data_IF_458907491401
#
_entry.id   IF_458907491401
#
_cell.length_a   1.000
_cell.length_b   1.000
_cell.length_c   1.000
_cell.angle_alpha   90.00
_cell.angle_beta   90.00
_cell.angle_gamma   90.00
#
_symmetry.space_group_name_H-M   'P 1'
#
loop_
_entity.id
_entity.type
_entity.pdbx_description
1 polymer ?
#
# COMPACT_ATOMS: atom_id res chain seq x y z
N UNK A 1 2.47 -5.94 23.69
CA UNK A 1 2.50 -5.96 21.86
C UNK A 1 3.86 -5.22 21.78
N UNK A 2 4.58 -5.66 21.08
CA UNK A 2 5.69 -5.32 20.14
C UNK A 2 5.85 -4.90 18.55
N UNK A 3 6.50 -3.75 18.26
CA UNK A 3 6.20 -3.73 16.93
C UNK A 3 7.68 -4.35 16.56
N UNK A 4 7.99 -5.31 15.31
CA UNK A 4 8.72 -5.51 14.34
C UNK A 4 8.92 -4.97 13.07
N UNK A 5 9.81 -4.66 12.45
CA UNK A 5 9.98 -4.39 11.52
C UNK A 5 10.27 -5.06 10.35
N UNK A 6 9.70 -5.76 9.33
CA UNK A 6 9.91 -6.98 8.19
C UNK A 6 9.68 -6.74 7.06
N UNK A 7 10.41 -7.07 5.88
CA UNK A 7 10.48 -6.77 4.38
C UNK A 7 8.87 -7.28 4.21
N UNK A 8 8.29 -7.20 3.09
CA UNK A 8 7.04 -7.32 2.78
C UNK A 8 7.09 -8.83 2.58
N UNK A 9 7.68 -9.65 1.89
CA UNK A 9 8.04 -10.98 1.89
C UNK A 9 8.45 -11.55 2.76
N UNK A 10 8.74 -11.17 3.32
CA UNK A 10 8.80 -11.91 5.23
C UNK A 10 7.74 -11.70 6.00
N UNK A 11 6.70 -10.76 5.84
CA UNK A 11 5.60 -10.51 6.92
C UNK A 11 4.67 -11.99 6.89
N UNK A 12 4.30 -12.71 5.60
CA UNK A 12 3.09 -14.02 5.43
C UNK A 12 4.01 -15.14 6.35
N UNK A 13 5.67 -15.07 5.73
CA UNK A 13 5.73 -16.91 6.50
C UNK A 13 6.04 -16.22 7.87
N UNK A 14 6.41 -14.55 8.99
CA UNK A 14 6.66 -14.86 10.09
C UNK A 14 5.24 -14.68 10.91
N UNK A 15 3.86 -14.43 10.03
CA UNK A 15 2.97 -14.54 10.86
C UNK A 15 2.76 -16.25 10.59
N UNK A 16 3.02 -17.00 9.09
CA UNK A 16 2.34 -18.19 9.18
C UNK A 16 3.18 -19.21 10.77
N UNK A 17 4.61 -18.86 11.09
CA UNK A 17 5.19 -19.40 12.05
C UNK A 17 5.03 -19.16 13.55
N UNK A 18 4.30 -18.11 13.54
CA UNK A 18 3.93 -17.43 14.77
C UNK A 18 4.91 -16.53 15.49
N UNK A 19 5.55 -16.07 14.56
CA UNK A 19 6.78 -14.43 15.00
C UNK A 19 6.02 -13.47 15.35
N UNK A 20 5.17 -13.33 14.80
CA UNK A 20 4.66 -12.13 15.11
C UNK A 20 3.10 -12.50 14.06
N UNK A 21 2.01 -12.03 15.34
CA UNK A 21 0.44 -12.02 15.65
C UNK A 21 -0.31 -11.63 14.50
N UNK A 22 -0.06 -10.49 13.88
CA UNK A 22 -1.05 -9.22 13.17
C UNK A 22 0.28 -8.54 12.33
N UNK A 23 -0.21 -8.04 10.89
CA UNK A 23 0.54 -7.35 10.12
C UNK A 23 -0.48 -6.62 9.45
N UNK A 24 0.23 -5.12 9.14
CA UNK A 24 -0.22 -4.19 8.14
C UNK A 24 0.84 -4.39 7.05
N UNK A 25 0.32 -3.87 5.69
CA UNK A 25 1.78 -3.15 4.88
C UNK A 25 1.00 -2.41 3.94
N UNK A 26 -0.24 -2.51 2.90
CA UNK A 26 -0.43 -1.59 2.57
C UNK A 26 -2.03 -0.86 2.36
N UNK A 27 -2.86 -1.94 1.41
CA UNK A 27 -4.00 -1.98 0.28
C UNK A 27 -4.30 -3.75 0.30
N UNK A 28 -5.59 -3.53 0.19
CA UNK A 28 -6.13 -4.91 -0.19
C UNK A 28 -5.87 -5.70 -1.77
N UNK A 29 -4.72 -4.32 -2.47
CA UNK A 29 -4.20 -5.51 -3.42
C UNK A 29 -3.05 -6.31 -3.14
N UNK A 30 -1.67 -5.47 -2.26
CA UNK A 30 -0.77 -5.55 -1.96
C UNK A 30 -0.53 -6.81 -1.15
N UNK A 31 -2.14 -6.96 -0.45
CA UNK A 31 -2.36 -7.53 0.74
C UNK A 31 -2.42 -9.43 0.22
N UNK A 32 -3.63 -9.28 -1.24
CA UNK A 32 -4.15 -9.96 -1.54
C UNK A 32 -2.54 -10.89 -1.89
N UNK A 33 -1.97 -9.95 -3.00
CA UNK A 33 -0.68 -10.58 -4.13
C UNK A 33 0.25 -10.75 -2.98
N UNK A 34 0.41 -10.69 -1.91
CA UNK A 34 1.47 -11.18 -0.72
C UNK A 34 0.76 -12.46 -0.12
N UNK A 35 -0.40 -12.79 -0.31
CA UNK A 35 -1.35 -14.33 0.49
C UNK A 35 -1.48 -13.79 1.58
N UNK A 36 -2.16 -12.41 2.33
CA UNK A 36 -2.23 -12.44 3.76
C UNK A 36 -3.44 -13.17 4.21
N UNK A 37 -4.50 -13.39 3.45
CA UNK A 37 -5.38 -14.13 3.54
C UNK A 37 -5.23 -15.91 3.75
N UNK A 38 -4.03 -15.95 3.25
CA UNK A 38 -3.58 -17.98 3.80
C UNK A 38 -3.11 -17.78 5.48
N UNK A 39 -2.61 -16.65 6.04
CA UNK A 39 -2.29 -16.33 7.74
C UNK A 39 -3.61 -15.87 8.25
N UNK A 40 -4.47 -14.63 8.31
CA UNK A 40 -5.12 -14.42 8.22
C UNK A 40 -6.56 -14.03 8.23
N UNK A 41 -7.58 -14.40 8.79
CA UNK A 41 -9.18 -13.91 8.06
C UNK A 41 -9.65 -12.97 8.50
N UNK A 42 -9.02 -12.19 9.24
CA UNK A 42 -9.63 -10.94 9.91
C UNK A 42 -8.76 -9.90 8.93
N UNK A 43 -9.60 -8.97 8.42
CA UNK A 43 -8.81 -7.61 7.90
C UNK A 43 -10.00 -6.59 8.54
N UNK A 44 -8.99 -5.53 8.86
CA UNK A 44 -9.19 -4.07 9.60
C UNK A 44 -8.94 -2.94 8.30
N UNK A 45 -10.12 -2.68 7.84
CA UNK A 45 -9.98 -1.47 6.98
C UNK A 45 -10.15 -0.15 7.53
N UNK A 46 -9.93 0.96 7.06
CA UNK A 46 -9.28 2.02 8.20
C UNK A 46 -8.27 2.18 8.93
N UNK A 47 -6.96 2.49 8.23
CA UNK A 47 -5.92 2.65 9.14
C UNK A 47 -5.54 4.11 9.96
N UNK A 48 -5.41 4.38 10.89
CA UNK A 48 -5.11 5.31 11.56
C UNK A 48 -3.68 6.10 11.35
N UNK A 49 -2.88 5.00 11.29
CA UNK A 49 -1.33 5.84 10.96
C UNK A 49 -1.19 6.01 9.15
N UNK A 50 -2.26 5.10 8.67
CA UNK A 50 -2.03 5.75 7.11
C UNK A 50 -3.32 5.79 6.83
N UNK A 51 -4.67 7.04 6.47
CA UNK A 51 -5.17 7.38 5.97
C UNK A 51 -5.56 7.55 4.63
N UNK A 52 -4.25 7.90 3.96
CA UNK A 52 -4.05 7.47 2.47
C UNK A 52 -2.52 7.44 2.08
N UNK A 53 -2.68 7.15 1.16
CA UNK A 53 -1.17 6.45 0.31
C UNK A 53 -1.01 7.43 -0.73
N UNK A 54 0.60 8.28 -0.44
CA UNK A 54 0.92 8.81 -1.66
C UNK A 54 2.26 8.87 -1.84
N UNK A 55 3.27 8.34 -3.01
CA UNK A 55 4.01 8.66 -3.56
C UNK A 55 5.13 9.39 -3.96
N UNK A 56 6.27 9.39 -3.83
CA UNK A 56 7.26 10.93 -4.17
C UNK A 56 8.41 9.95 -5.06
N UNK A 57 8.27 10.84 -6.29
CA UNK A 57 9.44 10.88 -7.33
C UNK A 57 10.92 11.85 -6.72
N UNK A 58 11.64 11.60 -6.10
CA UNK A 58 12.53 12.32 -5.90
C UNK A 58 13.99 12.39 -6.45
N UNK A 59 14.13 13.56 -6.73
CA UNK A 59 15.23 13.88 -7.68
C UNK A 59 16.46 14.14 -6.84
N UNK A 60 18.03 13.61 -7.20
CA UNK A 60 19.16 14.67 -7.15
C UNK A 60 18.98 15.75 -7.46
N UNK A 61 19.07 16.87 -6.18
CA UNK A 61 19.05 17.92 -6.62
C UNK A 61 19.64 19.30 -7.88
N UNK A 62 21.36 18.41 -7.64
CA UNK A 62 22.35 18.57 -8.67
C UNK A 62 21.88 18.32 -9.82
N UNK A 63 21.85 17.20 -9.75
CA UNK A 63 21.56 16.56 -11.01
C UNK A 63 19.91 17.31 -11.90
N UNK A 64 18.88 17.35 -11.29
CA UNK A 64 17.78 17.80 -11.36
C UNK A 64 18.07 19.43 -11.97
N UNK A 65 18.93 20.29 -11.15
CA UNK A 65 19.22 21.28 -11.34
C UNK A 65 20.14 22.06 -12.85
N UNK A 66 20.83 20.63 -13.31
CA UNK A 66 21.47 20.64 -14.14
C UNK A 66 20.82 20.81 -15.67
N UNK A 67 19.70 20.21 -15.35
CA UNK A 67 18.56 19.61 -16.96
C UNK A 67 18.05 20.88 -17.40
N UNK A 68 18.23 21.20 -18.44
CA UNK A 68 17.30 22.18 -19.15
C UNK A 68 15.77 22.42 -18.41
N UNK A 69 14.87 23.33 -18.49
CA UNK A 69 14.46 24.09 -18.06
C UNK A 69 12.88 22.90 -18.44
N UNK A 70 13.01 22.92 -19.91
CA UNK A 70 12.23 22.08 -20.65
C UNK A 70 11.64 20.49 -20.04
N UNK A 71 13.10 20.03 -19.80
CA UNK A 71 13.34 18.88 -19.08
C UNK A 71 12.60 18.39 -17.86
N UNK A 72 13.01 19.63 -16.80
CA UNK A 72 12.27 19.67 -15.36
C UNK A 72 11.08 20.30 -15.79
N UNK A 73 10.41 20.67 -16.60
CA UNK A 73 9.33 20.91 -16.71
C UNK A 73 8.26 19.60 -17.05
N UNK A 74 8.76 19.09 -17.41
CA UNK A 74 8.41 17.31 -18.35
C UNK A 74 8.60 16.57 -16.83
N UNK A 75 9.42 16.69 -15.98
CA UNK A 75 9.29 15.72 -14.86
C UNK A 75 8.49 15.63 -14.03
N UNK A 76 8.23 17.50 -13.23
CA UNK A 76 7.21 17.84 -13.19
C UNK A 76 5.72 16.93 -13.34
N UNK A 77 5.33 18.03 -14.75
CA UNK A 77 4.15 17.58 -14.81
C UNK A 77 3.71 15.97 -15.68
N UNK A 78 5.19 15.42 -15.77
CA UNK A 78 4.94 13.82 -15.44
C UNK A 78 4.82 13.29 -14.16
N UNK A 79 5.22 13.35 -13.23
CA UNK A 79 4.95 13.41 -11.60
C UNK A 79 3.85 13.44 -11.20
N UNK A 80 2.83 14.89 -11.71
CA UNK A 80 1.42 15.00 -11.66
C UNK A 80 0.84 14.53 -11.64
N UNK A 81 0.99 13.83 -13.33
CA UNK A 81 0.11 13.11 -14.18
C UNK A 81 0.04 11.46 -13.87
N UNK A 82 1.03 11.22 -13.29
CA UNK A 82 1.18 10.06 -12.73
C UNK A 82 0.46 9.76 -11.03
N UNK A 83 0.70 10.60 -10.06
CA UNK A 83 -0.27 10.60 -9.07
C UNK A 83 -1.70 10.72 -9.48
N UNK A 84 -2.23 11.48 -10.15
CA UNK A 84 -3.79 11.40 -10.72
C UNK A 84 -4.21 10.21 -11.38
N UNK A 85 -3.01 9.26 -12.12
CA UNK A 85 -3.71 8.01 -12.63
C UNK A 85 -2.94 6.95 -11.83
N UNK A 86 -2.58 7.07 -11.08
CA UNK A 86 -2.51 6.17 -9.72
C UNK A 86 -3.25 6.26 -8.86
N UNK A 87 -3.59 7.12 -8.79
CA UNK A 87 -5.05 7.42 -7.71
C UNK A 87 -6.34 7.07 -8.21
N UNK A 88 -6.71 6.99 -9.64
CA UNK A 88 -7.59 6.90 -10.27
C UNK A 88 -8.12 5.00 -10.43
N UNK A 89 -6.73 4.42 -11.02
CA UNK A 89 -6.51 3.33 -11.30
C UNK A 89 -6.50 2.17 -9.78
N UNK A 90 -6.31 2.83 -8.86
CA UNK A 90 -6.01 2.25 -7.62
C UNK A 90 -7.27 2.20 -6.68
N UNK A 91 -7.78 3.00 -6.49
CA UNK A 91 -9.60 3.49 -6.00
C UNK A 91 -10.20 2.52 -6.52
N UNK A 92 -9.98 2.17 -7.98
CA UNK A 92 -11.07 0.90 -8.59
C UNK A 92 -10.85 -0.25 -8.25
N UNK A 93 -9.26 -0.28 -8.38
CA UNK A 93 -8.34 -1.77 -8.29
C UNK A 93 -8.42 -2.25 -6.84
N UNK A 94 -8.44 -1.12 -5.63
CA UNK A 94 -8.67 -1.16 -3.87
C UNK A 94 -9.84 -2.07 -3.81
N UNK A 95 -10.77 -1.60 -4.52
CA UNK A 95 -12.38 -1.89 -3.97
C UNK A 95 -12.74 -3.05 -5.09
N UNK A 96 -11.92 -3.53 -6.24
CA UNK A 96 -12.35 -4.89 -6.46
C UNK A 96 -11.74 -5.85 -5.86
N UNK A 97 -10.35 -5.85 -5.65
CA UNK A 97 -9.82 -6.66 -5.01
C UNK A 97 -10.20 -6.52 -3.44
N UNK A 98 -10.51 -5.89 -2.66
CA UNK A 98 -10.61 -6.17 -1.67
C UNK A 98 -12.29 -7.14 -1.62
N UNK A 99 -13.49 -7.23 -2.82
CA UNK A 99 -14.13 -7.86 -3.13
C UNK A 99 -13.89 -9.42 -3.25
N UNK A 100 -12.47 -9.74 -4.03
CA UNK A 100 -11.92 -10.98 -3.92
C UNK A 100 -11.85 -10.96 -3.04
N UNK A 101 -11.00 -10.65 -1.58
CA UNK A 101 -10.47 -11.29 -0.09
C UNK A 101 -11.84 -11.65 0.10
N UNK A 102 -13.25 -11.02 0.19
CA UNK A 102 -13.55 -11.13 1.29
C UNK A 102 -14.87 -12.87 0.35
N UNK A 103 -14.42 -12.84 -1.38
CA UNK A 103 -15.30 -13.93 -1.80
C UNK A 103 -14.23 -15.24 -1.27
N UNK A 104 -12.98 -14.70 -1.11
CA UNK A 104 -12.21 -15.71 -0.06
C UNK A 104 -12.12 -15.89 0.92
N UNK A 105 -13.41 -15.49 1.85
CA UNK A 105 -13.84 -15.86 3.26
C UNK A 105 -12.83 -14.93 4.33
N UNK A 106 -12.11 -13.87 3.81
CA UNK A 106 -11.85 -12.96 4.69
C UNK A 106 -13.06 -11.66 5.68
N UNK A 107 -13.29 -12.13 6.55
CA UNK A 107 -14.10 -10.64 7.24
C UNK A 107 -13.15 -9.59 7.01
N UNK A 108 -13.80 -8.66 7.24
CA UNK A 108 -14.03 -7.52 7.09
C UNK A 108 -14.41 -6.17 7.64
N UNK A 109 -13.55 -5.52 8.87
CA UNK A 109 -14.04 -5.18 9.82
C UNK A 109 -13.42 -3.34 9.51
N UNK A 110 -14.52 -2.33 9.58
CA UNK A 110 -14.26 -0.96 9.37
C UNK A 110 -13.54 -1.08 11.19
N UNK A 111 -12.47 -0.47 10.94
CA UNK A 111 -11.79 -0.24 12.29
C UNK A 111 -12.51 1.18 12.76
N UNK A 112 -13.41 1.30 13.86
CA UNK A 112 -14.37 2.21 14.88
C UNK A 112 -13.25 3.23 15.18
N UNK A 113 -13.86 4.22 14.84
CA UNK A 113 -13.63 5.50 15.36
C UNK A 113 -14.85 6.43 16.61
N UNK A 114 -13.84 6.13 17.67
CA UNK A 114 -14.22 6.79 18.85
C UNK A 114 -15.19 7.74 19.10
#
# INVERSE_FOLDING_TARGET
MSVVQLPGGEIQPAMKSGLIDAAEFNNPTSDKDFGMQDVSKHYHLGSFHQSQEFFEVSFNKKKYESLPAELQAILKYASEAENSNFYWHNTKRYSEDLGKLKDMGVNVYRTQIL
#
